data_IF_014655360912
#
_entry.id   IF_014655360912
#
_cell.length_a   1.000
_cell.length_b   1.000
_cell.length_c   1.000
_cell.angle_alpha   90.00
_cell.angle_beta   90.00
_cell.angle_gamma   90.00
#
_symmetry.space_group_name_H-M   'P 1'
#
loop_
_entity.id
_entity.type
_entity.pdbx_description
1 polymer ?
#
# COMPACT_ATOMS: atom_id res chain seq x y z
N UNK A 1 3.54 -34.99 -30.44
CA UNK A 1 3.13 -33.28 -29.46
C UNK A 1 3.47 -33.37 -27.78
N UNK A 2 4.13 -32.43 -27.71
CA UNK A 2 4.88 -32.21 -26.12
C UNK A 2 3.71 -31.29 -25.68
N UNK A 3 2.47 -31.94 -25.26
CA UNK A 3 2.18 -30.93 -24.29
C UNK A 3 2.63 -30.43 -22.99
N UNK A 4 3.12 -28.71 -23.30
CA UNK A 4 3.76 -28.40 -22.05
C UNK A 4 2.23 -28.04 -21.45
N UNK A 5 2.40 -28.92 -20.41
CA UNK A 5 1.47 -28.13 -18.82
C UNK A 5 2.04 -27.17 -18.95
N UNK A 6 1.37 -25.60 -19.39
CA UNK A 6 1.80 -24.25 -18.78
C UNK A 6 1.44 -24.29 -17.14
N UNK A 7 2.38 -23.89 -16.80
CA UNK A 7 2.55 -23.89 -15.11
C UNK A 7 1.57 -22.80 -15.13
N UNK A 8 0.19 -22.80 -14.40
CA UNK A 8 -0.82 -21.66 -14.20
C UNK A 8 -0.29 -21.29 -12.73
N UNK A 9 0.63 -20.10 -13.18
CA UNK A 9 0.63 -19.29 -11.71
C UNK A 9 -0.52 -18.94 -10.93
N UNK A 10 -0.34 -19.38 -9.45
CA UNK A 10 -1.61 -18.75 -9.01
C UNK A 10 -1.78 -17.90 -8.95
N UNK A 11 -2.74 -16.73 -9.34
CA UNK A 11 -3.43 -15.61 -10.01
C UNK A 11 -3.31 -15.10 -8.45
N UNK A 12 -2.06 -14.54 -8.07
CA UNK A 12 -1.64 -14.10 -6.86
C UNK A 12 -2.89 -13.74 -5.80
N UNK A 13 -3.26 -13.88 -5.35
CA UNK A 13 -4.34 -13.27 -4.04
C UNK A 13 -4.60 -11.97 -3.85
N UNK A 14 -5.40 -11.11 -5.09
CA UNK A 14 -4.90 -9.27 -4.98
C UNK A 14 -5.93 -9.15 -4.08
N UNK A 15 -5.24 -8.33 -2.96
CA UNK A 15 -5.98 -7.87 -1.80
C UNK A 15 -6.60 -6.75 -2.15
N UNK A 16 -8.17 -6.73 -1.64
CA UNK A 16 -8.38 -5.03 -2.24
C UNK A 16 -9.47 -4.91 -1.14
N UNK A 17 -9.41 -3.39 -0.63
CA UNK A 17 -10.54 -3.40 0.18
C UNK A 17 -11.02 -1.99 -0.68
N UNK A 18 -12.58 -2.24 -0.56
CA UNK A 18 -13.18 -0.94 -1.40
C UNK A 18 -13.25 0.82 -0.36
N UNK A 19 -13.22 0.41 0.38
CA UNK A 19 -13.15 1.73 1.49
C UNK A 19 -12.03 1.40 2.18
N UNK A 20 -10.81 2.49 2.94
CA UNK A 20 -9.94 2.39 3.94
C UNK A 20 -9.60 3.94 4.48
N UNK A 21 -9.24 3.18 5.65
CA UNK A 21 -8.99 4.99 6.24
C UNK A 21 -7.52 4.67 6.57
N UNK A 22 -7.29 5.57 5.87
CA UNK A 22 -5.31 5.78 6.25
C UNK A 22 -4.90 7.12 7.21
N UNK A 23 -3.54 6.88 7.83
CA UNK A 23 -3.65 7.52 8.87
C UNK A 23 -1.27 7.60 8.59
N UNK A 24 -1.05 8.55 8.75
CA UNK A 24 0.12 8.61 8.32
C UNK A 24 0.50 9.61 10.13
N UNK A 25 1.22 8.34 10.85
CA UNK A 25 1.98 8.91 12.40
C UNK A 25 3.16 8.80 12.22
N UNK A 26 3.33 10.03 12.77
CA UNK A 26 5.05 10.37 13.46
C UNK A 26 5.75 9.88 14.82
N UNK A 27 6.08 9.13 15.05
CA UNK A 27 6.45 8.85 16.45
C UNK A 27 8.14 9.08 16.69
N UNK A 28 8.91 9.94 17.16
CA UNK A 28 10.34 9.90 17.02
C UNK A 28 10.71 10.21 15.67
N UNK A 29 11.59 9.48 14.97
CA UNK A 29 12.05 9.29 13.66
C UNK A 29 11.35 7.82 13.07
N UNK A 30 10.49 7.77 13.29
CA UNK A 30 9.51 6.42 12.80
C UNK A 30 8.41 6.91 12.10
N UNK A 31 8.16 6.79 10.82
CA UNK A 31 6.78 6.97 10.23
C UNK A 31 6.27 6.00 9.63
N UNK A 32 4.69 5.45 10.00
CA UNK A 32 3.74 4.92 10.19
C UNK A 32 2.59 5.40 8.90
N UNK A 33 2.46 4.34 8.40
CA UNK A 33 0.97 4.22 7.40
C UNK A 33 0.39 3.08 8.33
N UNK A 34 -0.74 3.45 8.90
CA UNK A 34 -1.74 2.61 9.27
C UNK A 34 -2.41 2.75 8.49
N UNK A 35 -3.55 1.26 7.93
CA UNK A 35 -4.51 1.26 7.31
C UNK A 35 -5.45 0.97 7.72
N UNK A 36 -6.92 1.08 8.41
CA UNK A 36 -8.02 0.61 8.43
C UNK A 36 -8.85 0.32 7.48
N UNK A 37 -8.83 -1.12 7.16
CA UNK A 37 -9.47 -1.82 6.22
C UNK A 37 -11.21 -1.65 6.58
N UNK A 38 -12.17 -1.56 5.76
CA UNK A 38 -13.57 -1.65 6.10
C UNK A 38 -13.86 -2.76 4.60
N UNK A 39 -14.66 -4.24 5.19
CA UNK A 39 -14.96 -5.01 4.38
C UNK A 39 -14.20 -5.88 4.15
N UNK A 40 -12.50 -6.02 5.00
CA UNK A 40 -11.52 -6.78 3.89
C UNK A 40 -11.48 -8.39 4.78
N UNK A 41 -11.88 -9.27 3.97
CA UNK A 41 -11.65 -10.80 4.43
C UNK A 41 -10.43 -11.43 4.96
N UNK A 42 -9.57 -10.53 5.13
CA UNK A 42 -8.49 -10.86 5.89
C UNK A 42 -7.80 -10.32 6.93
N UNK A 43 -8.56 -8.92 7.25
CA UNK A 43 -8.14 -8.69 8.72
C UNK A 43 -8.47 -7.41 8.61
N UNK A 44 -8.59 -6.92 9.80
CA UNK A 44 -8.91 -5.41 9.90
C UNK A 44 -8.43 -4.00 10.16
N UNK A 45 -6.67 -4.55 9.96
CA UNK A 45 -5.84 -3.18 10.27
C UNK A 45 -4.53 -3.26 9.37
N UNK A 46 -3.71 -2.97 9.07
CA UNK A 46 -2.53 -3.30 8.78
C UNK A 46 -1.38 -1.97 9.09
N UNK A 47 -0.09 -2.23 9.37
CA UNK A 47 0.91 -1.36 9.64
C UNK A 47 2.19 -1.01 8.55
N UNK A 48 2.67 -0.10 8.03
CA UNK A 48 3.83 -0.23 7.26
C UNK A 48 4.22 0.61 7.95
N UNK A 49 6.12 0.42 8.41
CA UNK A 49 6.74 1.44 8.44
C UNK A 49 7.59 1.93 7.23
N UNK A 50 7.27 3.10 7.41
CA UNK A 50 7.77 4.63 5.76
C UNK A 50 9.25 5.05 6.15
N UNK A 51 10.32 4.48 4.99
CA UNK A 51 11.26 5.12 5.19
C UNK A 51 11.92 6.33 4.03
N UNK A 52 12.39 6.93 3.96
CA UNK A 52 12.79 7.69 3.01
C UNK A 52 13.48 7.15 1.93
N UNK A 53 13.83 6.56 2.14
CA UNK A 53 14.76 4.81 1.25
C UNK A 53 13.32 4.04 0.15
N UNK A 54 12.06 4.51 0.61
CA UNK A 54 10.81 3.49 0.01
C UNK A 54 10.65 4.60 -1.15
N UNK A 55 10.02 3.68 -2.05
CA UNK A 55 10.04 4.37 -3.31
C UNK A 55 8.64 4.47 -3.44
N UNK A 56 8.13 5.81 -3.95
CA UNK A 56 6.46 5.78 -3.78
C UNK A 56 6.59 6.15 -5.66
N UNK A 57 5.51 6.15 -6.22
CA UNK A 57 5.27 6.21 -7.13
C UNK A 57 3.72 7.00 -7.74
N UNK A 58 3.66 7.61 -8.35
CA UNK A 58 2.07 8.00 -8.68
C UNK A 58 1.77 8.17 -10.09
N UNK A 59 0.49 7.37 -9.91
CA UNK A 59 -0.33 7.41 -11.00
C UNK A 59 -1.85 7.67 -11.17
N UNK A 60 -2.53 7.79 -12.53
CA UNK A 60 -3.85 7.72 -12.36
C UNK A 60 -4.54 6.63 -12.73
N UNK A 61 -5.76 6.16 -12.23
CA UNK A 61 -6.30 5.04 -12.63
C UNK A 61 -7.77 5.17 -12.98
N UNK A 62 -8.92 5.27 -13.86
CA UNK A 62 -10.50 5.28 -13.75
C UNK A 62 -10.42 6.54 -12.96
N UNK A 63 -9.63 7.99 -13.00
CA UNK A 63 -10.57 9.08 -12.55
C UNK A 63 -9.93 8.89 -11.41
N UNK A 64 -9.29 8.08 -10.55
CA UNK A 64 -8.64 8.34 -9.37
C UNK A 64 -7.21 8.66 -9.62
N UNK A 65 -6.61 9.46 -8.37
CA UNK A 65 -5.59 9.56 -8.07
C UNK A 65 -4.83 8.62 -7.06
N UNK A 66 -3.66 8.18 -7.56
CA UNK A 66 -3.49 6.87 -7.22
C UNK A 66 -2.05 7.21 -6.78
N UNK A 67 -1.11 6.79 -5.35
CA UNK A 67 0.06 6.44 -5.26
C UNK A 67 0.55 5.04 -4.97
N UNK A 68 1.42 4.23 -5.50
CA UNK A 68 1.68 3.12 -5.06
C UNK A 68 2.93 3.12 -4.06
N UNK A 69 2.78 2.43 -3.24
CA UNK A 69 4.52 1.79 -2.49
C UNK A 69 4.70 0.69 -3.07
N UNK A 70 6.13 0.91 -3.53
CA UNK A 70 6.83 -0.50 -4.32
C UNK A 70 7.79 -0.82 -3.48
N UNK A 71 7.39 -2.11 -3.40
CA UNK A 71 7.64 -3.29 -2.23
C UNK A 71 7.46 -2.85 -0.95
N UNK A 72 6.46 -3.02 -0.33
CA UNK A 72 6.17 -2.18 0.69
C UNK A 72 6.44 -3.37 1.57
N UNK A 73 7.33 -3.51 2.52
CA UNK A 73 7.28 -4.12 4.25
C UNK A 73 6.39 -4.46 5.03
N UNK A 74 5.57 -5.39 4.96
CA UNK A 74 4.52 -5.39 6.13
C UNK A 74 4.56 -6.70 6.48
N UNK A 75 3.59 -6.78 8.33
CA UNK A 75 3.18 -7.96 8.72
C UNK A 75 1.75 -8.07 8.42
N UNK A 76 1.70 -9.24 8.25
CA UNK A 76 0.20 -10.08 8.23
C UNK A 76 -0.71 -9.67 8.44
N UNK A 77 -1.88 -9.12 8.34
CA UNK A 77 -3.03 -8.78 9.29
C UNK A 77 -3.45 -9.44 10.03
N UNK A 78 -3.91 -9.58 11.42
CA UNK A 78 -4.38 -10.73 12.41
C UNK A 78 -5.63 -10.69 11.69
N UNK A 79 -6.28 -12.21 12.14
CA UNK A 79 -7.32 -12.45 12.04
C UNK A 79 -8.39 -12.59 13.05
N UNK A 80 -9.96 -12.62 12.68
CA UNK A 80 -10.94 -11.82 13.57
C UNK A 80 -10.40 -13.15 15.13
N UNK A 81 -9.85 -14.11 15.04
CA UNK A 81 -9.71 -15.18 16.33
C UNK A 81 -8.70 -14.68 17.22
N UNK A 82 -7.39 -13.47 16.75
CA UNK A 82 -6.98 -12.72 18.04
C UNK A 82 -7.91 -11.25 18.57
N UNK A 83 -7.99 -11.17 20.01
CA UNK A 83 -8.35 -10.23 20.13
C UNK A 83 -7.44 -8.57 19.74
N UNK A 84 -6.30 -8.93 19.67
CA UNK A 84 -5.98 -7.73 18.80
C UNK A 84 -5.62 -7.46 16.95
N UNK A 85 -6.76 -7.67 16.79
CA UNK A 85 -7.24 -8.03 15.05
C UNK A 85 -7.68 -6.13 14.98
N UNK A 86 -8.15 -5.87 15.63
CA UNK A 86 -8.60 -4.35 15.82
C UNK A 86 -7.54 -3.30 15.97
N UNK A 87 -6.24 -3.58 16.73
CA UNK A 87 -5.78 -2.76 16.69
C UNK A 87 -4.09 -3.03 16.30
N UNK A 88 -3.02 -1.45 16.40
CA UNK A 88 -2.33 -1.62 15.65
C UNK A 88 -1.37 -1.44 16.74
N UNK A 89 -0.11 -1.95 16.86
CA UNK A 89 1.02 -1.05 17.79
C UNK A 89 1.76 -0.19 17.58
N UNK A 90 2.03 0.74 18.26
CA UNK A 90 2.79 2.33 17.73
C UNK A 90 4.35 1.91 18.13
N UNK A 91 4.80 1.18 18.69
CA UNK A 91 5.74 1.13 19.66
C UNK A 91 6.59 0.45 19.78
N UNK A 92 6.06 -1.00 19.38
CA UNK A 92 6.77 -1.92 18.68
C UNK A 92 6.52 -2.41 17.67
N UNK A 93 6.44 -1.72 16.37
CA UNK A 93 6.30 -2.11 15.18
C UNK A 93 5.88 -3.72 14.63
N UNK A 94 5.13 -4.72 14.17
CA UNK A 94 5.92 -5.78 14.01
C UNK A 94 6.71 -6.43 12.73
N UNK A 95 7.54 -7.02 12.97
CA UNK A 95 8.35 -7.43 12.22
C UNK A 95 7.65 -8.02 10.44
N UNK A 96 8.00 -7.20 9.52
CA UNK A 96 7.39 -7.27 8.62
C UNK A 96 8.28 -8.83 7.57
N UNK A 97 6.97 -9.35 7.33
CA UNK A 97 7.57 -10.82 6.74
C UNK A 97 7.12 -10.80 5.46
N UNK A 98 6.27 -10.11 4.66
CA UNK A 98 5.67 -9.83 3.49
C UNK A 98 6.01 -8.79 3.32
N UNK A 99 6.04 -8.64 1.58
CA UNK A 99 6.40 -7.54 0.79
C UNK A 99 5.40 -7.26 -0.61
N UNK A 100 5.16 -6.74 -1.08
CA UNK A 100 4.14 -6.45 -2.26
C UNK A 100 4.17 -5.48 -2.77
N UNK A 101 3.24 -4.57 -3.75
CA UNK A 101 3.12 -3.27 -3.93
C UNK A 101 1.95 -2.70 -3.66
N UNK A 102 1.80 -1.82 -2.96
CA UNK A 102 0.57 -1.53 -1.74
C UNK A 102 -0.01 -0.23 -3.38
N UNK A 103 -1.39 -0.16 -3.52
CA UNK A 103 -1.86 1.18 -4.07
C UNK A 103 -2.87 1.57 -3.18
N UNK A 104 -2.98 2.65 -3.13
CA UNK A 104 -3.61 3.74 -2.29
C UNK A 104 -4.21 4.77 -3.23
N UNK A 105 -5.48 4.42 -3.90
CA UNK A 105 -6.83 5.33 -4.57
C UNK A 105 -7.01 6.66 -3.61
N UNK A 106 -7.31 7.65 -4.01
CA UNK A 106 -8.01 8.93 -3.48
C UNK A 106 -9.04 9.43 -4.74
N UNK A 107 -9.82 10.00 -4.01
CA UNK A 107 -11.12 10.74 -5.33
C UNK A 107 -10.62 12.31 -5.42
N UNK A 108 -9.78 12.94 -4.81
CA UNK A 108 -9.41 14.16 -5.55
C UNK A 108 -7.74 14.13 -5.29
N UNK A 109 -7.56 15.22 -6.05
CA UNK A 109 -6.10 15.30 -6.00
C UNK A 109 -5.36 16.22 -4.73
N UNK A 110 -6.14 16.56 -4.24
CA UNK A 110 -5.90 17.54 -3.24
C UNK A 110 -5.53 16.05 -2.08
N UNK A 111 -6.09 15.17 -1.97
CA UNK A 111 -6.28 14.19 -0.65
C UNK A 111 -4.67 13.71 -1.33
N UNK A 112 -4.44 12.87 -1.98
CA UNK A 112 -3.04 12.53 -2.56
C UNK A 112 -2.30 13.43 -2.40
N UNK A 113 -2.28 15.01 -2.27
CA UNK A 113 -1.17 15.86 -2.51
C UNK A 113 -0.97 16.31 -0.39
N UNK A 114 -1.78 15.90 0.35
CA UNK A 114 -2.05 15.79 1.46
C UNK A 114 -0.98 14.52 1.72
N UNK A 115 -1.40 13.47 1.28
CA UNK A 115 -1.29 12.55 1.57
C UNK A 115 0.79 12.52 1.50
N UNK A 116 1.17 12.91 0.30
CA UNK A 116 2.69 13.21 0.05
C UNK A 116 3.47 14.04 0.32
N UNK A 117 2.57 14.52 1.28
CA UNK A 117 3.38 15.94 1.84
C UNK A 117 3.44 15.53 3.40
N UNK A 118 2.50 14.06 3.87
CA UNK A 118 2.89 13.70 4.96
C UNK A 118 3.67 12.46 5.04
N UNK A 119 4.09 12.04 4.11
CA UNK A 119 4.91 10.52 3.64
C UNK A 119 6.36 11.32 3.84
N UNK A 120 7.48 10.03 4.32
CA UNK A 120 8.58 10.22 4.04
C UNK A 120 9.25 10.11 2.79
N UNK A 121 10.23 10.79 2.50
CA UNK A 121 10.75 10.92 0.60
C UNK A 121 9.78 11.82 -0.35
N UNK A 122 9.80 11.50 -1.67
CA UNK A 122 9.43 12.01 -2.64
C UNK A 122 8.72 11.53 -3.56
N UNK A 123 7.40 11.56 -4.01
CA UNK A 123 6.70 10.95 -4.81
C UNK A 123 6.76 11.20 -6.34
N UNK A 124 7.81 9.85 -6.84
CA UNK A 124 8.16 9.80 -8.21
C UNK A 124 6.96 10.47 -9.40
N UNK A 125 6.64 11.01 -10.07
CA UNK A 125 5.40 11.23 -11.06
C UNK A 125 5.45 10.63 -11.93
N UNK A 126 4.36 9.94 -12.58
CA UNK A 126 4.56 9.19 -14.02
C UNK A 126 5.15 10.18 -14.89
N UNK A 127 6.09 9.57 -15.46
CA UNK A 127 6.94 10.46 -16.17
C UNK A 127 5.93 10.50 -17.85
N UNK A 128 5.21 11.28 -17.97
CA UNK A 128 4.99 11.94 -19.15
C UNK A 128 5.51 11.73 -20.06
N UNK A 129 6.54 10.66 -20.65
CA UNK A 129 6.73 10.17 -21.95
C UNK A 129 5.59 10.87 -22.91
N UNK A 130 5.65 12.00 -23.76
CA UNK A 130 4.85 12.46 -24.40
C UNK A 130 5.16 11.60 -25.75
N UNK A 131 4.08 10.39 -25.99
CA UNK A 131 4.47 9.51 -27.01
C UNK A 131 4.42 10.62 -28.70
N UNK A 132 5.90 10.47 -28.66
CA UNK A 132 6.54 10.90 -30.17
C UNK A 132 6.27 9.50 -31.34
N UNK A 133 4.79 9.89 -31.62
CA UNK A 133 4.78 9.31 -32.75
C UNK A 133 5.43 10.21 -33.95
N UNK A 134 6.42 10.09 -34.98
CA UNK A 134 6.94 10.21 -36.09
C UNK A 134 6.14 9.40 -36.91
#
# INVERSE_FOLDING_TARGET
>A
MISRRRMVVPITKKWESTMARIQIVRQDKVVQLLAFLNDFSHGRCLNFVLKSTDTLEGFNRSGKFCVRIVDAKFALPKTDDDPASDFVCLDMPDYPSEHDDIAIAFDSEADRSNFQAAVPGSIREPSRMGSLRR
#
